data_IF_857063274503
#
_entry.id   IF_857063274503
#
_cell.length_a   1.000
_cell.length_b   1.000
_cell.length_c   1.000
_cell.angle_alpha   90.00
_cell.angle_beta   90.00
_cell.angle_gamma   90.00
#
_symmetry.space_group_name_H-M   'P 1'
#
loop_
_entity.id
_entity.type
_entity.pdbx_description
1 polymer ?
#
# COMPACT_ATOMS: atom_id res chain seq x y z
N UNK A 1 -8.17 -7.13 19.16
CA UNK A 1 -6.89 -6.36 19.79
C UNK A 1 -7.39 -5.04 20.32
N UNK A 2 -7.45 -4.04 20.73
CA UNK A 2 -6.65 -3.02 21.09
C UNK A 2 -5.26 -2.80 21.39
N UNK A 3 -4.23 -1.74 20.51
CA UNK A 3 -2.76 -1.89 21.05
C UNK A 3 -2.22 -2.19 20.36
N UNK A 4 -2.47 -2.46 19.16
CA UNK A 4 -1.20 -2.55 17.67
C UNK A 4 -0.96 -1.32 16.89
N UNK A 5 -1.90 -0.51 17.17
CA UNK A 5 -1.70 1.09 15.94
C UNK A 5 -0.49 1.62 16.84
N UNK A 6 -0.51 1.89 17.89
CA UNK A 6 0.54 2.62 18.81
C UNK A 6 2.10 2.29 18.62
N UNK A 7 2.00 0.71 18.17
CA UNK A 7 3.71 0.23 17.49
C UNK A 7 4.16 0.87 16.54
N UNK A 8 5.69 1.55 16.89
CA UNK A 8 6.27 2.14 15.88
C UNK A 8 7.12 0.50 14.46
N UNK A 9 7.26 0.85 13.33
CA UNK A 9 7.65 -0.32 12.86
C UNK A 9 8.83 -0.88 13.21
N UNK A 10 9.12 -1.83 12.62
CA UNK A 10 10.68 -2.80 13.26
C UNK A 10 11.83 -1.79 12.52
N UNK A 11 12.70 -1.58 13.69
CA UNK A 11 13.47 -0.49 13.19
C UNK A 11 14.49 -1.36 12.30
N UNK A 12 14.67 -2.54 12.27
CA UNK A 12 15.54 -3.64 10.87
C UNK A 12 14.84 -3.44 10.11
N UNK A 13 13.26 -3.01 9.49
CA UNK A 13 12.53 -2.54 8.22
C UNK A 13 13.01 -2.02 8.04
N UNK A 14 12.85 -0.34 8.53
CA UNK A 14 13.43 1.00 8.61
C UNK A 14 14.79 0.83 8.34
N UNK A 15 15.46 0.42 8.46
CA UNK A 15 16.71 0.33 8.42
C UNK A 15 17.39 -0.27 6.75
N UNK A 16 16.60 -1.45 6.20
CA UNK A 16 16.36 -2.43 5.12
C UNK A 16 15.57 -0.93 4.02
N UNK A 17 15.12 -0.74 4.12
CA UNK A 17 14.07 0.62 3.41
C UNK A 17 15.35 1.49 3.40
N UNK A 18 15.97 1.98 4.04
CA UNK A 18 17.00 3.12 4.00
C UNK A 18 18.42 2.62 3.42
N UNK A 19 18.53 1.62 3.32
CA UNK A 19 19.78 0.91 2.29
C UNK A 19 19.61 1.07 0.89
N UNK A 20 18.77 0.40 0.93
CA UNK A 20 18.04 0.66 -0.60
C UNK A 20 17.29 1.68 -1.49
N UNK A 21 17.41 2.75 -0.79
CA UNK A 21 16.72 4.14 -1.24
C UNK A 21 17.80 5.01 -0.72
N UNK A 22 18.89 4.70 -0.71
CA UNK A 22 19.69 5.21 0.03
C UNK A 22 20.39 6.79 -1.33
N UNK A 23 20.12 6.30 -2.80
CA UNK A 23 20.28 7.51 -3.63
C UNK A 23 19.22 8.24 -3.68
N UNK A 24 18.11 8.31 -3.69
CA UNK A 24 16.58 8.63 -3.22
C UNK A 24 16.61 9.87 -2.75
N UNK A 25 16.83 10.15 -1.93
CA UNK A 25 17.10 11.18 -0.63
C UNK A 25 17.06 12.47 -1.40
N UNK A 26 18.07 12.56 -1.58
CA UNK A 26 18.48 13.80 -2.09
C UNK A 26 17.50 14.78 -3.09
N UNK A 27 16.52 13.90 -3.25
CA UNK A 27 15.58 14.44 -4.05
C UNK A 27 14.43 15.54 -3.13
N UNK A 28 14.35 14.97 -1.82
CA UNK A 28 13.68 15.41 -0.93
C UNK A 28 14.23 16.21 -0.70
N UNK A 29 15.39 16.44 0.03
CA UNK A 29 16.27 17.81 0.83
C UNK A 29 15.63 19.25 0.66
N UNK A 30 15.48 19.40 1.84
CA UNK A 30 14.84 20.73 1.78
C UNK A 30 13.47 20.99 1.15
N UNK A 31 12.80 20.10 0.81
CA UNK A 31 11.20 19.43 0.43
C UNK A 31 9.99 19.46 1.30
N UNK A 32 9.18 19.80 0.79
CA UNK A 32 8.00 19.86 1.76
C UNK A 32 7.00 18.85 0.87
N UNK A 33 6.75 17.85 1.88
CA UNK A 33 6.23 16.55 1.04
C UNK A 33 4.49 17.07 2.11
N UNK A 34 3.56 16.50 0.74
CA UNK A 34 1.88 16.74 1.23
C UNK A 34 1.41 15.33 0.60
N UNK A 35 1.11 14.25 1.79
CA UNK A 35 0.50 13.19 1.85
C UNK A 35 -0.98 13.06 2.59
N UNK A 36 -1.94 12.15 1.60
CA UNK A 36 -2.95 11.74 1.84
C UNK A 36 -3.16 10.21 1.81
N UNK A 37 -3.87 9.75 3.02
CA UNK A 37 -3.82 8.54 3.24
C UNK A 37 -2.75 7.98 4.64
N UNK A 38 -1.91 8.79 4.62
CA UNK A 38 -0.59 9.16 5.63
C UNK A 38 -1.15 8.40 7.14
N UNK A 39 -2.41 7.90 6.99
CA UNK A 39 -2.77 7.26 8.77
C UNK A 39 -3.20 6.12 8.47
N UNK A 40 -2.96 5.43 7.20
CA UNK A 40 -3.23 4.08 6.76
C UNK A 40 -1.98 3.27 6.69
N UNK A 41 -2.14 1.71 6.34
CA UNK A 41 -1.03 0.88 6.48
C UNK A 41 0.27 1.58 5.48
N UNK A 42 0.01 1.75 4.07
CA UNK A 42 1.20 2.22 3.32
C UNK A 42 1.50 3.47 3.64
N UNK A 43 0.23 4.44 4.54
CA UNK A 43 1.25 5.99 4.60
C UNK A 43 1.77 5.71 5.99
N UNK A 44 1.68 5.08 6.75
CA UNK A 44 2.80 4.86 7.88
C UNK A 44 4.21 4.47 7.55
N UNK A 45 4.15 3.22 6.69
CA UNK A 45 5.15 2.78 6.39
C UNK A 45 6.42 3.96 5.52
N UNK A 46 5.28 4.68 5.00
CA UNK A 46 5.38 5.67 4.13
C UNK A 46 6.86 6.75 4.57
N UNK A 47 5.70 7.50 6.45
CA UNK A 47 5.94 8.39 7.15
C UNK A 47 7.43 7.57 8.09
N UNK A 48 7.26 6.64 8.43
CA UNK A 48 7.98 6.34 9.35
C UNK A 48 9.29 5.74 8.71
N UNK A 49 9.17 5.45 7.06
CA UNK A 49 11.06 5.46 6.55
C UNK A 49 11.14 6.89 5.86
N UNK A 50 10.30 7.84 5.93
CA UNK A 50 10.66 9.22 5.45
C UNK A 50 11.38 10.03 6.71
N UNK A 51 10.70 9.60 7.86
CA UNK A 51 11.49 9.98 9.38
C UNK A 51 12.65 9.59 9.53
N UNK A 52 12.94 8.38 9.60
CA UNK A 52 14.19 7.95 9.76
C UNK A 52 15.20 8.15 8.65
N UNK A 53 14.86 8.11 7.17
CA UNK A 53 15.78 9.26 6.73
C UNK A 53 15.62 10.77 6.52
N UNK A 54 15.09 11.02 6.98
CA UNK A 54 15.16 12.61 7.72
C UNK A 54 15.84 13.05 8.60
N UNK A 55 16.05 12.14 9.51
CA UNK A 55 16.66 12.39 10.56
C UNK A 55 18.14 11.84 10.43
N UNK A 56 18.70 10.82 9.94
CA UNK A 56 19.97 10.05 9.99
C UNK A 56 20.96 11.09 8.58
N UNK A 57 20.02 10.97 7.61
CA UNK A 57 20.76 12.30 6.51
C UNK A 57 20.67 13.50 6.54
N UNK A 58 20.22 14.33 7.58
CA UNK A 58 19.78 15.63 7.77
C UNK A 58 18.88 16.14 6.54
N UNK A 59 17.80 15.68 6.01
CA UNK A 59 17.30 16.04 5.07
C UNK A 59 16.95 17.79 4.96
N UNK A 60 16.48 17.66 6.17
CA UNK A 60 15.16 18.99 6.58
C UNK A 60 14.18 19.12 6.01
N UNK A 61 13.86 18.14 6.05
CA UNK A 61 12.40 17.95 5.00
C UNK A 61 10.86 17.93 5.95
N UNK A 62 10.34 18.77 4.95
CA UNK A 62 8.96 18.50 5.89
C UNK A 62 7.98 17.72 5.43
N UNK A 63 6.91 17.13 6.18
CA UNK A 63 5.48 16.49 5.82
C UNK A 63 4.67 16.92 6.67
N UNK A 64 3.62 16.92 5.48
CA UNK A 64 2.01 17.13 6.19
C UNK A 64 1.14 16.24 5.46
N UNK A 65 0.60 15.77 7.03
CA UNK A 65 -0.33 14.24 6.44
C UNK A 65 -1.52 15.07 6.80
N UNK A 66 -2.58 14.78 5.64
CA UNK A 66 -3.74 14.99 5.56
C UNK A 66 -4.56 13.55 6.40
N UNK A 67 -5.53 13.84 7.41
CA UNK A 67 -6.19 13.00 8.19
C UNK A 67 -7.34 13.78 8.78
N UNK A 68 -8.73 12.78 8.59
CA UNK A 68 -10.22 13.02 9.17
C UNK A 68 -10.06 13.31 10.50
N UNK A 69 -8.87 12.63 11.64
CA UNK A 69 -9.21 13.19 12.99
C UNK A 69 -7.51 13.12 13.46
N UNK A 70 -6.83 13.80 13.40
CA UNK A 70 -5.53 14.57 13.84
C UNK A 70 -5.42 13.85 15.37
N UNK A 71 -6.29 13.78 16.45
CA UNK A 71 -6.50 13.20 17.75
C UNK A 71 -5.82 11.71 17.55
N UNK A 72 -6.74 11.06 17.02
CA UNK A 72 -6.93 10.06 16.89
C UNK A 72 -5.75 9.63 16.14
N UNK A 73 -5.23 10.04 15.25
CA UNK A 73 -3.91 9.71 14.71
C UNK A 73 -2.72 9.96 15.90
N UNK A 74 -2.69 11.03 16.54
CA UNK A 74 -1.67 11.28 18.00
C UNK A 74 -1.41 10.12 18.70
N UNK A 75 -2.80 9.43 19.08
CA UNK A 75 -3.25 8.47 19.92
C UNK A 75 -2.18 7.61 18.95
N UNK A 76 -2.50 6.82 18.33
CA UNK A 76 -2.26 5.82 17.34
C UNK A 76 -0.97 5.76 16.69
N UNK A 77 -0.14 6.80 16.61
CA UNK A 77 0.72 7.24 16.17
C UNK A 77 1.76 8.42 16.53
N UNK A 78 2.05 8.61 18.00
CA UNK A 78 2.54 9.82 18.78
C UNK A 78 3.88 9.62 17.86
N UNK A 79 4.58 8.75 17.63
CA UNK A 79 6.74 9.14 17.36
C UNK A 79 6.17 9.68 15.89
N UNK A 80 5.01 9.30 14.66
CA UNK A 80 5.27 10.06 14.14
C UNK A 80 4.32 11.72 14.24
N UNK A 81 3.24 11.56 14.39
CA UNK A 81 2.88 12.92 14.57
C UNK A 81 2.84 13.99 15.72
N UNK A 82 3.84 13.34 16.67
CA UNK A 82 4.66 14.29 17.31
C UNK A 82 6.03 14.40 17.17
N UNK A 83 6.67 14.31 15.71
CA UNK A 83 7.85 14.75 15.33
C UNK A 83 7.89 15.88 14.75
N UNK A 84 9.02 16.59 15.09
CA UNK A 84 9.41 18.22 14.16
C UNK A 84 8.87 18.04 12.58
N UNK A 85 9.59 17.04 12.23
CA UNK A 85 9.11 17.32 10.84
C UNK A 85 7.95 17.03 10.27
N UNK A 86 6.95 16.91 10.76
CA UNK A 86 5.51 16.31 10.45
C UNK A 86 4.20 17.58 11.06
N UNK A 87 3.74 17.84 10.19
CA UNK A 87 2.46 18.43 10.20
C UNK A 87 0.95 17.77 10.31
N UNK A 88 -0.40 17.27 11.12
CA UNK A 88 -0.89 17.12 10.85
C UNK A 88 -2.19 18.33 10.00
N UNK A 89 -2.94 17.66 9.13
CA UNK A 89 -3.72 19.18 8.78
C UNK A 89 -5.30 17.93 8.84
N UNK A 90 -6.49 18.58 9.43
CA UNK A 90 -7.26 17.97 10.18
C UNK A 90 -7.87 18.40 8.03
N UNK A 91 -8.93 17.22 7.73
CA UNK A 91 -9.83 17.22 6.66
C UNK A 91 -10.01 16.46 5.82
N UNK A 92 -11.10 15.92 5.12
CA UNK A 92 -11.99 14.63 4.31
C UNK A 92 -10.69 15.14 2.73
N UNK A 93 -10.03 14.17 2.02
CA UNK A 93 -9.48 13.71 1.06
C UNK A 93 -10.19 14.55 -0.30
N UNK A 94 -11.47 14.83 -0.24
CA UNK A 94 -12.41 15.29 -1.10
C UNK A 94 -12.51 16.90 -1.59
N UNK A 95 -13.00 17.07 0.05
CA UNK A 95 -12.85 18.46 0.45
C UNK A 95 -12.12 19.35 1.56
N UNK A 96 -10.72 18.80 1.54
CA UNK A 96 -9.79 19.28 2.59
C UNK A 96 -9.83 21.03 2.06
N UNK A 97 -9.55 22.19 2.92
CA UNK A 97 -8.58 23.59 2.84
C UNK A 97 -7.44 23.54 2.23
N UNK A 98 -7.22 23.74 1.06
CA UNK A 98 -5.96 23.93 0.40
C UNK A 98 -4.86 25.22 1.12
N UNK A 99 -3.92 24.39 1.94
CA UNK A 99 -2.95 24.86 2.46
C UNK A 99 -1.93 25.96 1.49
N UNK A 100 -2.30 27.27 1.91
CA UNK A 100 -0.55 27.90 1.15
C UNK A 100 0.44 27.66 1.65
N UNK A 101 1.37 27.91 0.70
CA UNK A 101 2.97 27.71 0.69
C UNK A 101 2.83 26.72 -0.71
N UNK A 102 4.65 25.99 -0.90
CA UNK A 102 4.54 25.68 -2.28
C UNK A 102 4.94 24.30 -0.90
N UNK A 103 4.94 23.28 -1.75
CA UNK A 103 5.19 21.52 -1.79
C UNK A 103 6.09 21.19 -2.58
N UNK A 104 6.89 20.24 -2.48
CA UNK A 104 7.85 19.72 -3.74
C UNK A 104 6.73 18.58 -4.14
N UNK A 105 6.57 17.76 -3.20
CA UNK A 105 5.91 16.17 -3.85
C UNK A 105 4.60 15.91 -3.14
N UNK A 106 4.08 15.22 -3.52
CA UNK A 106 2.77 14.86 -2.84
C UNK A 106 2.79 13.00 -3.01
N UNK A 107 1.90 12.48 -1.95
CA UNK A 107 1.72 11.51 -1.75
C UNK A 107 0.30 11.29 -2.17
N UNK A 108 -0.33 10.79 -3.19
CA UNK A 108 -1.73 9.97 -2.72
C UNK A 108 -2.34 8.95 -2.90
N UNK A 109 -2.33 8.59 -1.11
CA UNK A 109 -2.29 7.34 -1.11
C UNK A 109 -3.84 7.17 -0.36
N UNK A 110 -4.48 8.15 -0.19
CA UNK A 110 -5.70 8.16 0.34
C UNK A 110 -7.05 7.13 -0.57
N UNK A 111 -7.27 6.21 -0.24
CA UNK A 111 -8.39 5.47 -0.38
C UNK A 111 -9.37 5.01 0.42
N UNK A 112 -10.71 5.09 -0.05
CA UNK A 112 -11.65 4.54 0.94
C UNK A 112 -12.08 3.55 0.44
N UNK A 113 -11.08 2.29 0.77
CA UNK A 113 -11.83 1.05 0.38
C UNK A 113 -11.85 0.13 2.08
N UNK A 114 -12.54 -0.63 2.41
CA UNK A 114 -13.48 -0.56 3.73
C UNK A 114 -14.25 -1.46 3.60
N UNK A 115 -14.77 -2.30 4.86
CA UNK A 115 -15.83 -2.95 5.14
C UNK A 115 -16.64 -2.19 5.29
N UNK A 116 -18.53 -2.22 4.64
CA UNK A 116 -18.89 -1.29 4.29
C UNK A 116 -19.05 -0.55 3.93
N UNK A 117 -17.92 -0.25 3.11
CA UNK A 117 -18.08 0.83 1.88
C UNK A 117 -18.75 0.49 0.57
N UNK A 118 -19.67 1.08 0.17
CA UNK A 118 -20.61 1.08 -0.94
C UNK A 118 -19.65 1.43 -1.81
N UNK A 119 -19.91 0.32 -3.46
CA UNK A 119 -18.81 0.52 -4.82
C UNK A 119 -18.99 1.94 -5.48
N UNK A 120 -20.00 2.75 -5.35
CA UNK A 120 -20.34 3.71 -5.61
C UNK A 120 -19.55 4.97 -4.57
N UNK A 121 -19.58 5.58 -3.20
CA UNK A 121 -18.50 5.48 -2.61
C UNK A 121 -17.31 5.71 -2.55
N UNK A 122 -17.02 4.90 -3.21
CA UNK A 122 -15.64 3.95 -3.24
C UNK A 122 -14.83 4.93 -4.73
N UNK A 123 -16.01 5.09 -5.94
CA UNK A 123 -15.39 5.63 -7.06
C UNK A 123 -15.85 7.03 -6.91
N UNK A 124 -16.67 7.58 -6.02
CA UNK A 124 -16.72 8.83 -6.14
C UNK A 124 -15.40 9.59 -4.96
N UNK A 125 -15.16 8.70 -4.00
CA UNK A 125 -14.27 9.10 -3.16
C UNK A 125 -12.48 9.14 -4.07
N UNK A 126 -12.27 8.16 -4.97
CA UNK A 126 -11.22 8.04 -5.61
C UNK A 126 -11.10 9.36 -6.55
N UNK A 127 -12.34 9.45 -7.72
CA UNK A 127 -12.41 11.02 -7.91
C UNK A 127 -12.34 12.03 -7.71
N UNK A 128 -12.69 12.38 -6.67
CA UNK A 128 -13.33 13.63 -6.06
C UNK A 128 -11.76 13.90 -5.23
N UNK A 129 -11.38 12.55 -4.75
CA UNK A 129 -9.86 12.94 -4.14
C UNK A 129 -9.05 13.14 -4.58
N UNK A 130 -9.04 12.77 -5.91
CA UNK A 130 -8.33 13.17 -6.52
C UNK A 130 -8.23 14.18 -7.84
N UNK A 131 -9.17 14.72 -7.84
CA UNK A 131 -9.36 15.73 -8.12
C UNK A 131 -9.09 16.96 -7.48
N UNK A 132 -9.08 17.19 -5.62
CA UNK A 132 -8.48 18.02 -5.09
C UNK A 132 -7.23 18.14 -4.42
N UNK A 133 -6.36 16.84 -4.70
CA UNK A 133 -5.30 16.75 -4.10
C UNK A 133 -4.42 17.46 -5.90
N UNK A 134 -5.17 17.13 -7.20
CA UNK A 134 -4.42 17.49 -8.13
C UNK A 134 -4.52 18.93 -8.09
N UNK A 135 -5.85 19.91 -8.22
CA UNK A 135 -5.98 21.08 -7.24
C UNK A 135 -5.06 21.78 -6.73
N UNK A 136 -4.74 20.84 -5.21
CA UNK A 136 -3.51 21.32 -4.73
C UNK A 136 -2.09 21.40 -5.08
N UNK A 137 -1.99 20.22 -5.91
CA UNK A 137 -0.82 19.99 -6.25
C UNK A 137 -0.08 21.01 -7.11
N UNK A 138 -0.99 21.81 -8.01
CA UNK A 138 -0.90 22.73 -9.01
C UNK A 138 -1.21 23.70 -8.16
N UNK A 139 -1.70 24.53 -7.35
CA UNK A 139 -1.55 25.62 -6.41
C UNK A 139 -0.37 25.54 -5.64
N UNK A 140 -0.23 24.70 -5.28
CA UNK A 140 1.65 24.70 -4.63
C UNK A 140 2.59 24.76 -4.86
N UNK A 141 2.45 24.16 -6.43
CA UNK A 141 3.24 23.98 -7.23
C UNK A 141 4.49 22.95 -7.14
N UNK A 142 3.37 21.61 -6.92
CA UNK A 142 4.71 20.45 -6.45
C UNK A 142 5.08 19.55 -7.86
N UNK A 143 6.20 19.33 -8.23
CA UNK A 143 7.29 19.03 -8.88
C UNK A 143 6.39 17.26 -9.52
N UNK A 144 6.49 16.64 -8.30
CA UNK A 144 6.27 15.45 -8.34
C UNK A 144 5.28 14.96 -7.68
N UNK A 145 4.56 13.90 -7.94
CA UNK A 145 3.46 13.06 -7.56
C UNK A 145 3.43 11.95 -7.87
N UNK A 146 2.79 11.19 -6.36
CA UNK A 146 2.98 9.68 -6.61
C UNK A 146 1.12 9.21 -6.48
N UNK A 147 0.74 8.73 -7.50
CA UNK A 147 -0.56 7.82 -7.03
C UNK A 147 -0.59 6.27 -6.73
N UNK A 148 -1.03 6.11 -5.46
CA UNK A 148 -1.92 4.82 -5.85
C UNK A 148 -2.36 4.15 -5.92
N UNK A 149 -2.39 3.91 -7.15
CA UNK A 149 -3.25 3.06 -8.48
C UNK A 149 -3.50 1.46 -7.77
N UNK A 150 -4.10 1.23 -8.28
CA UNK A 150 -4.20 -0.90 -8.04
C UNK A 150 -4.53 -1.54 -8.87
N UNK A 151 -4.32 -2.83 -8.86
CA UNK A 151 -4.50 -3.53 -10.12
C UNK A 151 -5.91 -4.39 -10.14
N UNK A 152 -6.67 -3.54 -9.72
CA UNK A 152 -8.13 -3.30 -9.72
C UNK A 152 -8.39 -2.68 -10.40
N UNK A 153 -8.06 -1.83 -11.25
CA UNK A 153 -7.63 -0.86 -13.01
C UNK A 153 -8.07 -1.86 -14.20
N UNK A 154 -7.06 -3.23 -13.89
CA UNK A 154 -7.62 -4.12 -15.15
C UNK A 154 -8.64 -5.20 -15.26
N UNK A 155 -9.50 -5.40 -13.86
CA UNK A 155 -10.50 -5.72 -13.94
C UNK A 155 -10.24 -7.59 -13.95
N UNK A 156 -11.09 -8.41 -14.45
CA UNK A 156 -10.61 -9.89 -13.95
C UNK A 156 -9.87 -10.24 -14.78
N UNK A 157 -8.64 -11.02 -14.14
CA UNK A 157 -7.36 -11.34 -14.81
C UNK A 157 -7.75 -12.69 -15.55
N UNK A 158 -7.57 -12.70 -16.88
CA UNK A 158 -7.75 -13.70 -18.04
C UNK A 158 -6.78 -15.29 -17.57
N UNK A 159 -7.97 -16.53 -17.31
CA UNK A 159 -7.51 -17.39 -16.28
C UNK A 159 -6.55 -18.26 -17.26
N UNK A 160 -5.89 -17.62 -18.49
CA UNK A 160 -5.14 -18.05 -19.41
C UNK A 160 -3.36 -16.91 -19.30
N UNK A 161 -4.03 -15.90 -18.45
CA UNK A 161 -2.54 -15.09 -18.40
C UNK A 161 -1.97 -15.49 -16.98
N UNK A 162 -0.64 -15.87 -17.01
CA UNK A 162 -0.52 -15.84 -15.56
C UNK A 162 -0.04 -15.16 -14.85
N UNK A 163 -0.04 -13.56 -15.17
CA UNK A 163 0.73 -12.20 -14.74
C UNK A 163 0.34 -10.88 -15.21
N UNK A 164 -0.55 -10.18 -14.91
CA UNK A 164 -0.56 -8.83 -15.91
C UNK A 164 0.23 -7.96 -16.01
N UNK A 165 0.64 -8.06 -17.16
CA UNK A 165 1.54 -6.63 -17.66
C UNK A 165 0.84 -5.28 -17.33
N UNK A 166 1.65 -4.16 -17.46
CA UNK A 166 1.02 -2.93 -17.56
C UNK A 166 0.52 -2.30 -19.34
N UNK A 167 0.61 -3.31 -20.04
CA UNK A 167 0.22 -3.02 -21.42
C UNK A 167 -0.99 -4.09 -21.37
N UNK A 168 -1.40 -4.58 -20.34
CA UNK A 168 -2.63 -5.41 -20.42
C UNK A 168 -4.12 -4.21 -20.49
N UNK A 169 -4.66 -4.51 -21.91
CA UNK A 169 -5.66 -3.70 -22.21
C UNK A 169 -7.02 -3.65 -21.36
N UNK A 170 -7.23 -4.55 -20.21
CA UNK A 170 -8.41 -4.76 -19.45
C UNK A 170 -8.61 -3.88 -18.65
N UNK A 171 -10.07 -4.02 -17.92
CA UNK A 171 -10.66 -3.17 -17.46
C UNK A 171 -12.04 -3.91 -16.87
N UNK A 172 -12.41 -3.60 -15.42
CA UNK A 172 -13.66 -3.09 -15.12
C UNK A 172 -14.83 -3.79 -16.07
N UNK A 173 -15.99 -4.80 -15.97
CA UNK A 173 -16.91 -4.11 -16.69
C UNK A 173 -17.61 -2.49 -16.18
N UNK A 174 -18.30 -2.39 -17.07
CA UNK A 174 -19.17 -1.13 -16.76
C UNK A 174 -20.31 -1.30 -16.68
N UNK A 175 -20.74 -2.50 -16.23
CA UNK A 175 -22.15 -3.05 -15.51
C UNK A 175 -21.94 -3.90 -14.39
N UNK A 176 -20.59 -3.91 -13.86
CA UNK A 176 -20.49 -4.64 -12.66
C UNK A 176 -21.02 -3.52 -11.35
N UNK A 177 -21.75 -4.01 -11.13
CA UNK A 177 -21.77 -3.07 -9.85
C UNK A 177 -21.18 -2.86 -8.62
N UNK A 178 -20.41 -4.04 -8.64
CA UNK A 178 -19.20 -4.18 -7.40
C UNK A 178 -18.12 -3.45 -8.01
N UNK A 179 -17.09 -3.15 -8.60
CA UNK A 179 -16.24 -2.52 -9.63
C UNK A 179 -16.08 -0.90 -9.51
N UNK A 180 -16.84 -0.26 -8.61
CA UNK A 180 -16.59 1.21 -8.57
C UNK A 180 -15.42 1.53 -7.87
N UNK A 181 -14.85 0.30 -7.13
CA UNK A 181 -13.09 1.09 -6.48
C UNK A 181 -12.39 0.58 -7.80
N UNK A 182 -12.35 0.05 -8.77
CA UNK A 182 -11.70 -0.66 -10.06
C UNK A 182 -11.96 0.72 -11.44
N UNK A 183 -12.94 0.83 -11.43
CA UNK A 183 -13.29 2.54 -12.38
C UNK A 183 -13.18 3.55 -11.44
N UNK A 184 -12.96 4.18 -10.36
CA UNK A 184 -12.37 5.39 -9.38
C UNK A 184 -11.12 5.22 -9.84
N UNK A 185 -10.13 4.08 -9.26
CA UNK A 185 -9.05 4.15 -9.80
C UNK A 185 -8.33 4.18 -11.10
N UNK A 186 -9.32 4.08 -12.15
CA UNK A 186 -8.93 4.08 -13.74
C UNK A 186 -9.17 5.92 -14.10
N UNK A 187 -9.78 6.30 -13.10
CA UNK A 187 -10.76 7.85 -13.70
C UNK A 187 -9.83 8.73 -12.87
N UNK A 188 -8.85 8.12 -11.64
CA UNK A 188 -7.97 9.18 -10.91
C UNK A 188 -6.75 8.64 -11.71
N UNK A 189 -5.99 7.78 -12.36
CA UNK A 189 -4.99 8.08 -13.38
C UNK A 189 -5.34 8.82 -14.79
N UNK A 190 -6.01 8.77 -15.24
CA UNK A 190 -6.80 9.29 -16.36
C UNK A 190 -6.66 11.07 -15.85
N UNK A 191 -7.33 11.86 -14.79
CA UNK A 191 -7.01 12.76 -14.11
C UNK A 191 -6.11 13.11 -14.04
N UNK A 192 -4.72 12.15 -13.80
CA UNK A 192 -3.14 12.79 -13.60
C UNK A 192 -2.77 12.85 -14.48
N UNK A 193 -3.25 12.01 -15.71
CA UNK A 193 -2.69 12.44 -16.87
C UNK A 193 -3.40 13.68 -17.77
N UNK A 194 -4.26 14.39 -17.42
CA UNK A 194 -5.29 15.27 -18.05
C UNK A 194 -4.12 16.49 -17.12
N UNK A 195 -4.37 16.45 -15.69
CA UNK A 195 -3.52 17.44 -14.89
C UNK A 195 -1.86 17.70 -15.35
N UNK A 196 -1.57 16.79 -15.54
CA UNK A 196 0.26 16.95 -16.29
C UNK A 196 0.24 17.55 -17.21
N UNK A 197 -0.58 17.66 -18.17
CA UNK A 197 -0.77 17.91 -19.35
C UNK A 197 -0.33 19.42 -19.24
N UNK A 198 0.68 20.52 -19.37
CA UNK A 198 1.28 21.51 -20.20
C UNK A 198 1.88 21.97 -18.26
N UNK A 199 1.38 21.04 -17.36
CA UNK A 199 2.16 21.77 -15.66
C UNK A 199 3.43 21.86 -15.86
N UNK A 200 4.04 20.75 -15.78
CA UNK A 200 5.35 20.15 -15.48
C UNK A 200 5.34 19.52 -14.41
N UNK A 201 3.83 19.21 -13.80
CA UNK A 201 3.49 18.27 -12.61
C UNK A 201 4.71 16.90 -13.56
N UNK A 202 5.14 15.95 -12.80
CA UNK A 202 5.71 14.96 -12.95
C UNK A 202 4.37 13.46 -11.77
N UNK A 203 3.29 13.14 -12.44
CA UNK A 203 2.56 12.06 -11.97
C UNK A 203 3.52 10.56 -12.20
N UNK A 204 3.37 10.36 -11.04
CA UNK A 204 3.93 8.77 -11.09
C UNK A 204 2.76 7.65 -10.67
N UNK A 205 2.32 6.84 -11.43
CA UNK A 205 1.17 5.80 -11.32
C UNK A 205 2.26 4.42 -10.85
N UNK A 206 1.78 3.94 -9.28
CA UNK A 206 1.92 2.85 -8.89
C UNK A 206 0.91 1.96 -8.77
N UNK A 207 0.66 1.23 -9.35
CA UNK A 207 -0.84 -0.37 -9.40
C UNK A 207 -0.32 -1.18 -8.63
N UNK A 208 -0.81 -1.08 -7.18
CA UNK A 208 -0.23 -1.73 -6.14
C UNK A 208 -1.27 -3.01 -6.30
N UNK A 209 -0.96 -4.28 -6.00
CA UNK A 209 -1.51 -5.55 -5.79
C UNK A 209 -1.91 -5.84 -4.40
N UNK A 210 -1.22 -7.16 -3.79
CA UNK A 210 -1.07 -7.61 -2.16
C UNK A 210 -0.30 -7.59 -1.59
N UNK A 211 -0.56 -7.34 -0.73
CA UNK A 211 0.91 -6.91 0.94
C UNK A 211 0.46 -7.30 1.86
N UNK A 212 1.81 -7.82 2.53
CA UNK A 212 1.36 -8.48 4.01
C UNK A 212 2.61 -7.46 4.75
N UNK A 213 2.72 -7.11 5.76
CA UNK A 213 3.28 -6.03 7.29
C UNK A 213 2.55 -6.17 8.60
N UNK A 214 3.71 -5.52 9.13
CA UNK A 214 2.80 -4.38 10.06
C UNK A 214 2.06 -3.81 9.35
N UNK A 215 1.15 -3.66 10.92
CA UNK A 215 0.15 -2.10 10.22
C UNK A 215 -1.16 -2.97 9.77
N UNK A 216 -0.89 -3.81 8.64
CA UNK A 216 -1.35 -4.61 7.87
C UNK A 216 -3.41 -4.77 8.88
N UNK A 217 -4.39 -4.33 8.56
CA UNK A 217 -5.58 -4.99 9.28
C UNK A 217 -5.98 -6.28 8.90
N UNK A 218 -5.93 -6.90 9.98
CA UNK A 218 -6.02 -8.87 10.50
C UNK A 218 -6.98 -9.22 10.28
N UNK A 219 -8.49 -8.09 10.40
CA UNK A 219 -10.04 -8.24 10.18
C UNK A 219 -10.46 -7.55 8.95
N UNK A 220 -9.73 -7.41 8.26
CA UNK A 220 -9.86 -6.60 6.87
C UNK A 220 -10.23 -7.98 5.91
N UNK A 221 -10.66 -7.42 4.33
CA UNK A 221 -10.82 -8.66 3.58
C UNK A 221 -9.81 -9.04 3.41
N UNK A 222 -8.72 -9.65 3.69
CA UNK A 222 -7.41 -9.97 3.42
C UNK A 222 -7.08 -11.60 3.71
N UNK A 223 -6.58 -12.17 2.48
CA UNK A 223 -7.20 -13.73 3.43
C UNK A 223 -5.57 -13.73 4.36
N UNK A 224 -4.05 -13.29 4.05
CA UNK A 224 -3.01 -13.40 4.58
C UNK A 224 -3.34 -12.76 6.02
N UNK A 225 -3.95 -11.89 6.21
CA UNK A 225 -4.06 -11.03 6.79
C UNK A 225 -4.88 -11.97 7.95
N UNK A 226 -6.39 -12.53 7.65
CA UNK A 226 -7.08 -13.04 8.55
C UNK A 226 -6.27 -14.59 9.02
N UNK A 227 -5.51 -14.97 8.06
CA UNK A 227 -4.69 -16.18 8.39
C UNK A 227 -3.81 -16.56 9.45
N UNK A 228 -3.31 -14.86 9.47
CA UNK A 228 -2.42 -14.58 10.36
C UNK A 228 -2.83 -14.18 12.14
N UNK A 229 -3.99 -13.77 11.80
CA UNK A 229 -4.71 -13.40 12.78
C UNK A 229 -5.51 -15.03 13.35
N UNK A 230 -6.10 -15.47 12.64
CA UNK A 230 -6.15 -17.09 13.18
C UNK A 230 -5.16 -17.57 14.05
N UNK A 231 -3.99 -17.84 13.15
CA UNK A 231 -3.02 -18.48 13.75
C UNK A 231 -2.70 -18.40 14.76
N UNK A 232 -2.80 -17.06 15.23
CA UNK A 232 -1.92 -16.13 16.13
C UNK A 232 -3.13 -16.67 17.75
N UNK A 233 -4.75 -16.09 17.24
CA UNK A 233 -6.00 -16.06 18.24
C UNK A 233 -7.09 -17.49 18.33
N UNK A 234 -6.64 -18.25 17.48
CA UNK A 234 -7.91 -18.93 17.13
C UNK A 234 -7.31 -20.88 16.97
N UNK A 235 -8.47 -21.53 17.06
CA UNK A 235 -8.28 -22.87 17.54
C UNK A 235 -7.94 -23.35 15.69
N UNK A 236 -8.30 -22.82 14.43
CA UNK A 236 -7.61 -23.08 13.02
C UNK A 236 -7.97 -21.77 12.29
N UNK A 237 -7.21 -22.20 11.39
CA UNK A 237 -7.36 -21.44 10.02
C UNK A 237 -8.39 -21.48 9.19
N UNK A 238 -9.56 -20.41 9.34
CA UNK A 238 -10.93 -20.52 8.16
C UNK A 238 -10.13 -19.97 6.70
N UNK A 239 -10.57 -21.35 6.11
CA UNK A 239 -10.09 -20.64 4.09
C UNK A 239 -12.09 -20.68 3.75
N UNK A 240 -12.45 -19.64 3.73
CA UNK A 240 -13.87 -19.43 3.19
C UNK A 240 -14.10 -19.89 1.68
N UNK A 241 -13.01 -19.72 0.68
CA UNK A 241 -13.72 -20.68 -0.37
C UNK A 241 -12.86 -21.75 -0.27
N UNK A 242 -12.71 -22.44 -1.86
CA UNK A 242 -12.53 -23.56 -2.19
C UNK A 242 -10.65 -23.49 -2.28
N UNK A 243 -10.16 -22.34 -1.75
CA UNK A 243 -8.77 -22.50 -1.61
C UNK A 243 -8.17 -22.40 -2.98
N UNK A 244 -8.52 -22.41 -4.07
CA UNK A 244 -7.89 -22.61 -5.31
C UNK A 244 -7.34 -20.99 -5.80
N UNK A 245 -7.79 -19.89 -5.59
CA UNK A 245 -8.24 -18.69 -6.17
C UNK A 245 -5.99 -18.91 -6.29
N UNK A 246 -5.33 -17.97 -6.87
CA UNK A 246 -4.18 -17.62 -6.72
C UNK A 246 -3.65 -16.34 -6.40
N UNK A 247 -2.58 -16.04 -5.73
CA UNK A 247 -2.86 -14.32 -5.23
C UNK A 247 -1.05 -14.72 -5.18
N UNK A 248 -0.48 -13.14 -5.21
CA UNK A 248 0.85 -13.25 -4.44
C UNK A 248 0.76 -12.22 -3.55
N UNK A 249 2.46 -11.91 -2.88
CA UNK A 249 2.34 -10.99 -1.45
C UNK A 249 3.54 -10.20 -1.41
N UNK A 250 3.64 -9.30 -1.52
CA UNK A 250 4.57 -8.24 -1.45
C UNK A 250 4.98 -7.72 0.31
N UNK A 251 5.83 -7.56 0.63
CA UNK A 251 6.06 -7.43 2.46
C UNK A 251 6.04 -5.90 2.38
N UNK A 252 5.73 -5.42 2.89
CA UNK A 252 5.18 -4.19 3.34
C UNK A 252 6.71 -3.37 3.06
N UNK A 253 8.16 -3.59 3.68
CA UNK A 253 8.99 -2.67 3.51
C UNK A 253 9.92 -2.67 1.92
N UNK A 254 9.32 -3.61 1.52
CA UNK A 254 9.72 -3.59 -0.13
C UNK A 254 8.70 -2.47 -0.65
N UNK A 255 7.36 -2.87 -0.30
CA UNK A 255 6.73 -1.89 -1.16
C UNK A 255 6.80 -0.46 -0.51
N UNK A 256 7.04 0.18 0.24
CA UNK A 256 7.68 1.27 0.70
C UNK A 256 9.08 1.31 0.08
N UNK A 257 10.18 0.75 -0.44
CA UNK A 257 10.91 0.74 -1.07
C UNK A 257 11.03 1.34 -2.76
N UNK A 258 9.70 0.22 -3.05
CA UNK A 258 9.18 0.67 -4.47
C UNK A 258 8.48 1.71 -4.74
N UNK A 259 7.53 2.20 -3.67
CA UNK A 259 7.06 3.78 -3.87
C UNK A 259 8.00 4.61 -3.53
N UNK A 260 8.60 4.82 -3.35
CA UNK A 260 9.82 6.27 -3.19
C UNK A 260 10.83 5.91 -4.82
N UNK A 261 10.92 4.54 -4.85
CA UNK A 261 11.96 4.77 -5.89
C UNK A 261 10.72 5.17 -7.16
N UNK A 262 9.66 4.85 -7.49
CA UNK A 262 8.89 5.55 -8.36
C UNK A 262 8.84 6.55 -8.28
N UNK A 263 8.29 6.96 -6.86
CA UNK A 263 8.25 8.93 -6.96
C UNK A 263 9.68 9.33 -7.61
N UNK A 264 10.59 9.04 -7.47
CA UNK A 264 11.79 10.05 -7.24
C UNK A 264 12.06 9.07 -9.02
N UNK A 265 12.50 7.85 -9.27
CA UNK A 265 13.08 7.63 -10.55
C UNK A 265 11.86 7.14 -11.40
N UNK A 266 10.67 7.25 -11.17
CA UNK A 266 9.38 6.63 -12.05
C UNK A 266 9.47 7.86 -13.34
N UNK A 267 9.24 6.84 -14.64
CA UNK A 267 8.54 7.90 -15.53
C UNK A 267 7.07 8.73 -15.38
N UNK A 268 7.29 9.70 -15.85
CA UNK A 268 5.80 10.48 -15.56
C UNK A 268 4.46 9.58 -16.46
N UNK A 269 3.34 9.38 -15.92
CA UNK A 269 2.10 8.82 -16.82
C UNK A 269 2.87 7.58 -16.97
N UNK A 270 4.11 6.81 -16.71
CA UNK A 270 3.80 5.34 -17.09
C UNK A 270 3.45 4.81 -15.89
N UNK A 271 2.80 3.62 -15.55
CA UNK A 271 2.65 3.28 -14.82
C UNK A 271 3.34 1.90 -14.53
N UNK A 272 3.96 1.69 -13.09
CA UNK A 272 4.17 0.23 -13.01
C UNK A 272 3.03 -0.46 -11.24
N UNK A 273 3.57 -1.79 -11.62
CA UNK A 273 2.74 -2.63 -11.05
C UNK A 273 3.56 -3.21 -10.25
N UNK A 274 3.26 -2.94 -8.40
CA UNK A 274 3.69 -3.31 -7.54
C UNK A 274 2.89 -4.33 -6.69
N UNK A 275 4.31 -5.26 -6.37
CA UNK A 275 3.91 -6.41 -5.62
C UNK A 275 4.88 -7.33 -6.34
N UNK A 276 4.28 -9.22 -5.88
CA UNK A 276 5.31 -9.92 -5.65
C UNK A 276 5.06 -10.84 -7.13
N UNK A 277 5.80 -11.40 -8.19
CA UNK A 277 5.07 -12.70 -9.01
C UNK A 277 5.30 -13.75 -8.45
N UNK A 278 5.84 -14.26 -7.28
CA UNK A 278 5.63 -15.83 -6.81
C UNK A 278 4.46 -15.87 -5.99
N UNK A 279 3.60 -16.72 -6.52
CA UNK A 279 2.27 -16.58 -6.93
C UNK A 279 1.68 -18.22 -5.96
N UNK A 280 0.94 -18.03 -5.11
CA UNK A 280 0.37 -19.18 -4.35
C UNK A 280 -1.17 -19.48 -4.80
N UNK A 281 -1.29 -20.36 -4.50
CA UNK A 281 -3.50 -20.79 -4.32
C UNK A 281 -3.26 -20.39 -2.27
N UNK A 282 -4.66 -20.03 -2.32
CA UNK A 282 -5.52 -19.33 -1.02
C UNK A 282 -5.07 -20.37 0.14
N UNK A 283 -5.12 -22.08 -0.28
CA UNK A 283 -4.57 -23.12 0.34
C UNK A 283 -3.63 -23.18 0.86
N UNK A 284 -2.20 -22.90 0.13
CA UNK A 284 -0.73 -22.86 -0.23
C UNK A 284 -1.14 -21.87 1.07
N UNK A 285 -1.17 -20.54 0.83
CA UNK A 285 -0.88 -19.89 2.03
C UNK A 285 -1.40 -19.99 3.20
N UNK A 286 -2.98 -20.54 3.38
CA UNK A 286 -3.23 -21.21 5.04
C UNK A 286 -1.86 -22.19 5.56
N UNK A 287 -1.38 -22.91 4.57
CA UNK A 287 -0.27 -23.76 5.05
C UNK A 287 1.01 -23.24 5.28
N UNK A 288 1.36 -21.99 4.19
CA UNK A 288 2.13 -21.88 4.94
C UNK A 288 2.42 -20.73 6.20
N UNK A 289 1.05 -20.23 6.25
CA UNK A 289 0.80 -18.92 7.91
C UNK A 289 1.28 -20.52 8.84
N UNK A 290 -0.03 -21.75 8.80
CA UNK A 290 0.25 -22.36 9.39
C UNK A 290 1.63 -23.30 10.03
N UNK A 291 2.34 -23.51 9.02
CA UNK A 291 4.03 -23.79 9.44
C UNK A 291 4.71 -22.39 10.09
N UNK A 292 4.42 -21.09 9.44
CA UNK A 292 5.51 -20.23 9.97
C UNK A 292 5.12 -20.19 11.27
N UNK A 293 3.80 -19.67 11.39
CA UNK A 293 3.00 -19.39 12.91
C UNK A 293 2.89 -20.14 13.67
N UNK A 294 2.21 -21.51 13.45
CA UNK A 294 1.80 -22.12 14.48
C UNK A 294 1.80 -23.42 14.09
N UNK A 295 2.64 -24.09 13.65
CA UNK A 295 3.14 -25.16 13.43
C UNK A 295 1.87 -26.56 14.32
N UNK A 296 0.88 -26.99 13.22
CA UNK A 296 0.26 -27.92 13.62
C UNK A 296 -0.99 -27.68 14.02
N UNK A 297 -1.61 -26.04 14.00
CA UNK A 297 -3.27 -25.48 13.63
C UNK A 297 -3.58 -26.01 12.45
N UNK A 298 -4.65 -26.58 12.88
CA UNK A 298 -5.59 -27.15 11.62
C UNK A 298 -6.18 -25.88 10.94
N UNK A 299 -6.50 -26.48 9.19
CA UNK A 299 -6.86 -25.59 8.44
C UNK A 299 -8.27 -26.73 7.88
N UNK A 300 -9.66 -25.28 7.67
CA UNK A 300 -10.72 -25.76 7.89
C UNK A 300 -10.65 -24.82 5.77
N UNK A 301 -10.80 -25.98 5.21
CA UNK A 301 -11.26 -25.15 3.67
C UNK A 301 -12.89 -25.20 3.41
N UNK A 302 -13.68 -24.33 3.54
CA UNK A 302 -15.33 -24.29 3.55
C UNK A 302 -15.51 -24.82 2.05
N UNK A 303 -14.88 -24.65 0.90
CA UNK A 303 -15.73 -24.99 -0.53
C UNK A 303 -15.07 -26.12 -0.82
N UNK A 304 -15.53 -26.24 -2.01
CA UNK A 304 -15.01 -27.35 -3.42
C UNK A 304 -14.54 -26.56 -4.42
N UNK A 305 -13.96 -26.73 -5.26
CA UNK A 305 -13.52 -25.95 -6.53
C UNK A 305 -14.66 -27.06 -7.81
N UNK A 306 -15.41 -26.19 -8.57
CA UNK A 306 -16.07 -26.99 -9.48
C UNK A 306 -15.64 -27.84 -10.58
N UNK A 307 -15.18 -29.27 -10.62
CA UNK A 307 -14.94 -29.79 -11.60
C UNK A 307 -14.51 -29.04 -13.12
N UNK A 308 -13.07 -29.20 -13.64
CA UNK A 308 -12.94 -28.23 -14.52
C UNK A 308 -12.49 -26.92 -14.83
N UNK A 309 -13.37 -26.49 -13.41
CA UNK A 309 -12.72 -24.69 -12.89
C UNK A 309 -11.53 -24.23 -12.77
N UNK A 310 -11.33 -23.06 -13.74
CA UNK A 310 -9.89 -22.76 -13.57
C UNK A 310 -10.02 -21.38 -12.25
N UNK A 311 -8.63 -21.48 -11.76
CA UNK A 311 -8.45 -20.75 -10.34
C UNK A 311 -8.62 -19.26 -10.81
N UNK A 312 -9.19 -18.31 -10.44
CA UNK A 312 -8.74 -16.93 -10.35
C UNK A 312 -7.71 -16.65 -10.01
N UNK A 313 -7.20 -15.83 -10.35
CA UNK A 313 -5.49 -14.77 -10.67
C UNK A 313 -5.82 -13.48 -10.57
N UNK A 314 -5.01 -13.37 -9.30
CA UNK A 314 -4.45 -11.62 -9.55
C UNK A 314 -3.04 -11.86 -9.08
N UNK A 315 -2.65 -11.33 -10.04
CA UNK A 315 -1.21 -11.55 -10.00
C UNK A 315 -0.36 -10.32 -11.16
N UNK A 316 0.47 -9.49 -10.68
CA UNK A 316 1.41 -8.50 -11.24
C UNK A 316 2.10 -9.40 -12.52
N UNK A 317 2.35 -9.47 -13.47
CA UNK A 317 4.19 -8.79 -14.28
C UNK A 317 4.44 -7.41 -13.13
N UNK A 318 5.69 -7.70 -13.34
CA UNK A 318 6.51 -6.85 -12.13
C UNK A 318 7.74 -6.16 -13.02
N UNK A 319 8.18 -7.08 -14.07
CA UNK A 319 8.78 -6.99 -15.14
C UNK A 319 9.39 -5.67 -15.73
N UNK A 320 8.49 -4.30 -15.61
CA UNK A 320 8.56 -3.25 -15.79
C UNK A 320 9.40 -2.75 -14.85
N UNK A 321 9.28 -2.54 -13.51
CA UNK A 321 9.48 -2.05 -12.42
C UNK A 321 10.91 -2.31 -12.57
N UNK A 322 11.18 -3.82 -12.43
CA UNK A 322 12.34 -4.68 -12.40
C UNK A 322 13.41 -4.24 -13.05
N UNK A 323 13.15 -3.84 -14.50
CA UNK A 323 13.83 -3.55 -15.67
C UNK A 323 13.95 -2.26 -15.45
N UNK A 324 13.26 -1.68 -15.40
CA UNK A 324 13.60 0.17 -15.38
C UNK A 324 14.05 0.58 -14.37
N UNK A 325 13.67 0.18 -13.60
CA UNK A 325 14.09 1.04 -11.49
C UNK A 325 14.76 -0.07 -10.78
N UNK A 326 14.83 -1.16 -11.34
CA UNK A 326 16.06 -1.64 -10.56
C UNK A 326 15.11 -2.46 -8.83
N UNK A 327 14.31 -1.99 -8.71
CA UNK A 327 13.24 -2.44 -7.73
C UNK A 327 12.91 -3.97 -7.88
N UNK A 328 13.14 -4.69 -6.68
CA UNK A 328 12.54 -6.08 -6.97
C UNK A 328 12.08 -6.72 -5.55
N UNK A 329 12.12 -8.26 -5.23
CA UNK A 329 11.09 -8.28 -4.19
C UNK A 329 12.63 -8.99 -2.92
N UNK A 330 13.14 -8.18 -1.94
CA UNK A 330 13.94 -8.78 -1.16
C UNK A 330 13.50 -9.48 -0.14
N UNK A 331 12.33 -9.80 0.58
CA UNK A 331 12.24 -10.68 1.72
C UNK A 331 11.14 -11.57 1.04
N UNK A 332 11.16 -12.56 1.42
CA UNK A 332 10.80 -14.01 0.82
C UNK A 332 9.10 -13.92 1.82
N UNK A 333 8.41 -14.38 1.17
CA UNK A 333 6.78 -14.36 1.89
C UNK A 333 6.75 -15.87 3.12
N UNK A 334 7.41 -16.37 3.48
CA UNK A 334 7.65 -16.83 4.99
C UNK A 334 8.15 -15.77 5.70
N UNK A 335 9.43 -15.58 5.79
CA UNK A 335 9.71 -14.36 6.38
C UNK A 335 8.98 -13.60 6.09
N UNK A 336 8.40 -12.61 5.77
CA UNK A 336 7.75 -11.67 5.92
C UNK A 336 5.97 -11.97 6.53
N UNK A 337 5.60 -13.09 6.43
CA UNK A 337 4.55 -13.90 7.51
C UNK A 337 5.20 -14.14 8.56
N UNK A 338 6.45 -14.27 9.04
CA UNK A 338 7.18 -14.51 10.44
C UNK A 338 6.97 -13.30 11.21
N UNK A 339 7.65 -11.80 10.34
CA UNK A 339 7.94 -10.38 11.11
C UNK A 339 6.71 -9.88 10.70
N UNK A 340 5.74 -10.36 10.55
CA UNK A 340 4.14 -9.66 10.52
C UNK A 340 3.44 -10.43 11.74
N UNK A 341 3.52 -11.31 12.03
CA UNK A 341 2.97 -12.26 12.88
C UNK A 341 3.90 -11.75 14.61
N UNK A 342 4.98 -11.86 14.24
CA UNK A 342 6.00 -11.35 16.14
C UNK A 342 5.18 -10.34 15.98
N UNK A 343 5.01 -9.34 15.07
CA UNK A 343 4.71 -7.72 15.23
C UNK A 343 3.56 -7.38 16.10
N UNK A 344 2.56 -8.80 15.75
CA UNK A 344 1.41 -8.68 16.23
C UNK A 344 0.86 -9.47 17.58
N UNK A 345 2.03 -10.44 17.71
CA UNK A 345 2.27 -11.16 18.95
C UNK A 345 1.82 -10.50 20.35
N UNK A 346 0.76 -11.18 21.62
CA UNK A 346 1.20 -10.36 22.72
C UNK A 346 2.37 -10.82 23.04
N UNK A 347 2.89 -9.57 23.47
CA UNK A 347 4.36 -9.56 24.55
C UNK A 347 5.58 -9.44 23.71
N UNK A 348 5.56 -8.95 22.43
CA UNK A 348 7.07 -8.61 21.53
C UNK A 348 7.23 -7.13 22.10
N UNK A 349 7.49 -7.09 23.87
CA UNK A 349 7.96 -5.80 24.15
C UNK A 349 9.77 -5.85 24.30
N UNK A 350 10.01 -4.97 23.38
CA UNK A 350 11.14 -3.88 22.93
C UNK A 350 11.88 -4.75 23.51
N UNK A 351 12.99 -5.54 22.50
CA UNK A 351 14.21 -5.90 22.66
C UNK A 351 15.26 -4.69 22.47
N UNK A 352 15.41 -4.08 23.23
CA UNK A 352 16.76 -2.76 23.29
C UNK A 352 17.71 -3.61 23.31
N UNK A 353 17.94 -3.46 22.21
CA UNK A 353 19.66 -3.91 22.03
C UNK A 353 20.60 -2.80 22.65
N UNK A 354 21.39 -3.29 23.37
CA UNK A 354 22.36 -1.89 23.93
C UNK A 354 23.78 -2.02 23.03
#
# INVERSE_FOLDING_TARGET
>A
MPGSSDRPLPGGDLDHILAHTSDLWEDLRGGRLFVTGGTGFFGRWMAESFLKANDELGLRAAMTVLTRDPRRFSEAAPAVAEHPAVTLLAGQVGSFDLPTGAWTHVLHMATESGPGMSPDASFRTAVAGTERVLEFAARAGARKLLLTSSGAVYGVQPPDLERIPEGYPGAPPPDDATAGYGHGKRAAESLCGAAAAGTGLEAKIARCFAFVGPLLPLDANFAIGNFIRDALDRDRIEVAGDGTARRSYLYAADLAIWLWTILVKGEPLRPYNVGSEEDLSIADLARLVARVVRPGIPIHIAGSAPAGSRPARYVPSTARATGELGVRQWIALDDAVRRTADWYAPGAAHGHVG
#
